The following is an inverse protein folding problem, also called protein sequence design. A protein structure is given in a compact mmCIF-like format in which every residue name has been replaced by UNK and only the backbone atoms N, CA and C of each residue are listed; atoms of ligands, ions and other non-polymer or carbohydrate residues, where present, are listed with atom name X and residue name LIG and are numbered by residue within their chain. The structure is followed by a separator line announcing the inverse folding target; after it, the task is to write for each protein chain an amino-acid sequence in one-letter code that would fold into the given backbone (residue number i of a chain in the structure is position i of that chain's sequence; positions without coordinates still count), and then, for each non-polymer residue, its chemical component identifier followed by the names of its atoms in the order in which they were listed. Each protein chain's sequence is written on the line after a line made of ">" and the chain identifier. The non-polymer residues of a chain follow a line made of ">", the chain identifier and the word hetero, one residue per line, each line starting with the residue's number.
data_IF_919723449964
#
_entry.id   IF_919723449964
#
_cell.length_a   1.000
_cell.length_b   1.000
_cell.length_c   1.000
_cell.angle_alpha   90.00
_cell.angle_beta   90.00
_cell.angle_gamma   90.00
#
_symmetry.space_group_name_H-M   'P 1'
#
loop_
_entity.id
_entity.type
_entity.pdbx_description
1 polymer ?
#
# COMPACT_ATOMS: atom_id res chain seq x y z
N UNK A 1 -10.82 -23.24 24.25
CA UNK A 1 -11.62 -21.71 23.70
C UNK A 1 -10.05 -21.01 23.62
N UNK A 2 -9.12 -20.48 24.15
CA UNK A 2 -8.07 -19.51 24.25
C UNK A 2 -7.49 -19.57 22.69
N UNK A 3 -6.88 -20.79 22.17
CA UNK A 3 -6.28 -21.08 21.14
C UNK A 3 -7.36 -20.16 19.88
N UNK A 4 -8.12 -20.49 19.53
CA UNK A 4 -9.00 -19.70 18.39
C UNK A 4 -9.34 -18.31 19.13
N UNK A 5 -9.25 -17.86 19.98
CA UNK A 5 -9.08 -16.29 20.11
C UNK A 5 -7.96 -15.80 19.68
N UNK A 6 -6.73 -16.43 19.79
CA UNK A 6 -5.85 -15.91 19.36
C UNK A 6 -5.26 -15.63 18.24
N UNK A 7 -5.79 -16.57 17.20
CA UNK A 7 -5.60 -16.63 15.84
C UNK A 7 -6.75 -15.41 14.99
N UNK A 8 -7.83 -15.20 16.25
CA UNK A 8 -8.80 -14.48 14.95
C UNK A 8 -8.06 -12.53 15.61
N UNK A 9 -7.69 -12.83 16.68
CA UNK A 9 -6.42 -11.15 16.90
C UNK A 9 -5.40 -11.76 16.05
N UNK A 10 -4.56 -12.03 15.66
CA UNK A 10 -3.48 -11.94 14.71
C UNK A 10 -3.88 -11.59 13.41
N UNK A 11 -5.50 -12.38 12.68
CA UNK A 11 -6.03 -12.22 11.60
C UNK A 11 -6.65 -10.43 11.40
N UNK A 12 -7.04 -10.35 12.60
CA UNK A 12 -7.62 -9.03 12.44
C UNK A 12 -6.52 -8.10 12.33
N UNK A 13 -5.36 -8.23 13.41
CA UNK A 13 -4.35 -6.88 12.81
C UNK A 13 -3.97 -7.39 11.78
N UNK A 14 -3.66 -8.34 11.22
CA UNK A 14 -3.07 -8.27 9.74
C UNK A 14 -3.96 -7.25 8.92
N UNK A 15 -5.35 -7.59 8.63
CA UNK A 15 -6.29 -7.22 7.76
C UNK A 15 -6.13 -5.57 8.56
N UNK A 16 -6.34 -5.18 9.96
CA UNK A 16 -6.27 -3.43 9.92
C UNK A 16 -4.44 -3.29 8.92
N UNK A 17 -3.83 -4.02 9.65
CA UNK A 17 -2.46 -3.41 9.09
C UNK A 17 -2.94 -3.21 7.45
N UNK A 18 -3.20 -4.25 6.65
CA UNK A 18 -3.03 -3.75 4.98
C UNK A 18 -4.17 -3.29 4.76
N UNK A 19 -5.26 -2.48 5.66
CA UNK A 19 -5.58 -1.73 5.51
C UNK A 19 -5.70 0.28 5.68
N UNK A 20 -5.11 -0.09 7.18
CA UNK A 20 -4.17 1.30 7.62
C UNK A 20 -2.71 1.74 6.93
N UNK A 21 -1.82 0.56 6.72
CA UNK A 21 -1.27 0.54 5.44
C UNK A 21 -1.67 0.87 4.54
N UNK A 22 -2.44 2.18 3.52
CA UNK A 22 -2.68 2.06 2.69
C UNK A 22 -1.48 1.46 1.47
N UNK A 23 -2.37 0.72 0.46
CA UNK A 23 -1.47 0.42 -0.51
C UNK A 23 -0.99 1.73 -0.95
N UNK A 24 0.11 2.20 -0.48
CA UNK A 24 1.60 2.54 -0.58
C UNK A 24 1.92 0.94 -0.76
N UNK A 25 2.01 -0.27 -2.05
CA UNK A 25 2.59 0.50 -2.98
C UNK A 25 3.16 1.75 -2.97
N UNK A 26 4.43 1.56 -2.00
CA UNK A 26 5.80 1.48 -2.98
C UNK A 26 6.16 0.13 -3.44
N UNK A 27 5.07 -0.38 -4.27
CA UNK A 27 5.64 -0.91 -5.51
C UNK A 27 7.28 -0.70 -5.93
N UNK A 28 8.19 -1.55 -6.03
CA UNK A 28 9.31 -0.92 -6.08
C UNK A 28 8.98 -1.47 -7.85
N UNK A 29 7.90 0.00 -8.09
CA UNK A 29 7.72 0.80 -9.70
C UNK A 29 8.78 1.44 -9.83
N UNK A 30 10.00 1.42 -9.96
CA UNK A 30 11.24 2.42 -11.07
C UNK A 30 10.49 3.81 -11.50
N UNK A 31 11.19 4.71 -10.68
CA UNK A 31 10.32 6.20 -11.28
C UNK A 31 9.80 6.43 -12.58
N UNK A 32 10.90 5.76 -13.83
CA UNK A 32 10.02 5.79 -14.71
C UNK A 32 8.98 4.75 -14.93
N UNK A 33 8.06 3.94 -14.48
CA UNK A 33 6.65 3.36 -14.66
C UNK A 33 5.50 3.82 -13.87
N UNK A 34 6.55 4.86 -12.75
CA UNK A 34 5.72 5.58 -11.70
C UNK A 34 4.30 6.20 -12.65
N UNK A 35 4.65 7.17 -13.25
CA UNK A 35 3.27 7.89 -14.05
C UNK A 35 2.28 6.80 -14.76
N UNK A 36 2.75 6.09 -15.01
CA UNK A 36 2.02 5.01 -15.90
C UNK A 36 1.16 4.14 -14.99
N UNK A 37 1.85 3.40 -13.71
CA UNK A 37 1.15 3.15 -12.61
C UNK A 37 0.07 3.96 -11.87
N UNK A 38 0.58 5.38 -11.56
CA UNK A 38 -0.40 6.19 -10.93
C UNK A 38 -1.60 6.64 -11.69
N UNK A 39 -1.32 6.78 -13.03
CA UNK A 39 -2.34 7.47 -14.04
C UNK A 39 -3.55 6.38 -13.67
N UNK A 40 -3.43 4.57 -13.93
CA UNK A 40 -4.88 4.10 -14.04
C UNK A 40 -5.42 4.12 -12.37
N UNK A 41 -4.51 5.04 -11.78
CA UNK A 41 -5.52 4.96 -10.46
C UNK A 41 -5.88 6.37 -9.91
N UNK A 42 -5.91 7.38 -11.28
CA UNK A 42 -6.14 8.75 -11.11
C UNK A 42 -5.69 9.52 -10.09
N UNK A 43 -4.18 9.14 -9.89
CA UNK A 43 -3.42 9.64 -9.03
C UNK A 43 -2.52 10.65 -9.68
N UNK A 44 -1.58 11.53 -8.88
CA UNK A 44 -0.07 11.79 -9.58
C UNK A 44 0.59 11.12 -8.86
N UNK A 45 1.21 11.02 -10.16
CA UNK A 45 2.97 10.02 -9.97
C UNK A 45 3.85 10.96 -9.37
N UNK A 46 4.79 10.99 -8.11
CA UNK A 46 5.87 11.62 -7.77
C UNK A 46 6.67 10.91 -7.60
N UNK A 47 8.05 11.01 -7.85
CA UNK A 47 9.38 10.23 -7.71
C UNK A 47 10.03 10.77 -6.19
N UNK A 48 9.81 10.00 -5.47
CA UNK A 48 10.23 10.90 -4.02
C UNK A 48 11.52 9.57 -3.45
N UNK A 49 12.66 10.05 -3.63
CA UNK A 49 14.09 9.51 -3.56
C UNK A 49 14.42 8.09 -3.65
N UNK A 50 13.82 7.89 -5.14
CA UNK A 50 13.57 6.48 -5.75
C UNK A 50 12.95 5.80 -5.71
N UNK A 51 11.64 6.39 -4.92
CA UNK A 51 10.23 5.85 -4.78
C UNK A 51 9.01 6.04 -5.57
N UNK A 52 8.36 5.58 -6.07
CA UNK A 52 7.00 5.68 -6.41
C UNK A 52 5.87 6.07 -5.57
N UNK A 53 5.71 7.78 -5.32
CA UNK A 53 4.70 7.96 -4.55
C UNK A 53 3.53 8.06 -5.52
N UNK A 54 1.80 7.84 -5.24
CA UNK A 54 0.81 8.06 -5.72
C UNK A 54 0.07 8.96 -4.93
N UNK A 55 0.42 10.47 -5.16
CA UNK A 55 -0.56 11.26 -4.60
C UNK A 55 -2.15 10.95 -5.00
N UNK A 56 -3.23 11.55 -4.62
CA UNK A 56 -4.88 11.60 -4.93
C UNK A 56 -4.53 13.19 -5.80
N UNK A 57 -5.52 13.59 -6.56
CA UNK A 57 -5.68 14.77 -6.98
C UNK A 57 -6.59 15.33 -6.41
#
# INVERSE_FOLDING_TARGET
>A
MCRLYAIILIVLVMNVIMTIIPDSKVEVVSCEDCPEHCSTQKARAKCDNDKCVCEPI
#
